data_IF_946904364094
#
_entry.id   IF_946904364094
#
_cell.length_a   1.000
_cell.length_b   1.000
_cell.length_c   1.000
_cell.angle_alpha   90.00
_cell.angle_beta   90.00
_cell.angle_gamma   90.00
#
_symmetry.space_group_name_H-M   'P 1'
#
loop_
_entity.id
_entity.type
_entity.pdbx_description
1 polymer ?
#
# COMPACT_ATOMS: atom_id res chain seq x y z
N UNK A 1 -7.98 -10.70 6.96
CA UNK A 1 -8.13 -9.23 6.30
C UNK A 1 -7.08 -8.70 5.65
N UNK A 2 -7.67 -7.77 4.67
CA UNK A 2 -6.93 -7.24 3.53
C UNK A 2 -6.74 -6.01 3.57
N UNK A 3 -5.82 -4.92 3.24
CA UNK A 3 -5.98 -3.65 3.47
C UNK A 3 -5.21 -2.98 2.13
N UNK A 4 -5.90 -1.76 1.81
CA UNK A 4 -5.16 -0.95 1.22
C UNK A 4 -5.10 0.08 0.92
N UNK A 5 -4.02 0.90 0.71
CA UNK A 5 -3.25 2.31 1.27
C UNK A 5 -3.32 2.90 -0.09
N UNK A 6 -4.20 4.40 0.40
CA UNK A 6 -4.12 4.77 -1.35
C UNK A 6 -3.12 5.87 -1.14
N UNK A 7 -1.84 6.44 -1.59
CA UNK A 7 -1.16 7.42 -1.45
C UNK A 7 -2.06 8.83 -2.41
N UNK A 8 -1.63 9.63 -1.53
CA UNK A 8 -1.36 11.25 -2.09
C UNK A 8 -0.86 11.44 -3.45
N UNK A 9 -1.27 12.66 -4.14
CA UNK A 9 -0.62 12.81 -5.26
C UNK A 9 0.59 13.04 -5.45
N UNK A 10 1.43 14.37 -4.22
CA UNK A 10 2.76 14.32 -3.71
C UNK A 10 3.56 12.56 -3.38
N UNK A 11 2.50 12.03 -2.76
CA UNK A 11 3.21 10.89 -2.31
C UNK A 11 3.54 9.68 -3.89
N UNK A 12 2.72 9.93 -4.31
CA UNK A 12 3.06 8.93 -5.79
C UNK A 12 3.99 9.80 -6.56
N UNK A 13 4.43 11.68 -6.47
CA UNK A 13 5.00 11.92 -7.00
C UNK A 13 6.97 11.46 -6.45
N UNK A 14 6.89 11.65 -4.79
CA UNK A 14 7.94 11.64 -4.37
C UNK A 14 8.22 9.71 -4.13
N UNK A 15 7.07 9.04 -3.84
CA UNK A 15 7.64 7.40 -3.51
C UNK A 15 7.37 6.61 -4.92
N UNK A 16 6.69 7.43 -5.97
CA UNK A 16 5.95 6.33 -6.64
C UNK A 16 7.28 5.59 -7.85
N UNK A 17 8.57 5.88 -7.96
CA UNK A 17 9.66 5.11 -8.48
C UNK A 17 9.90 4.38 -7.68
N UNK A 18 10.01 4.71 -6.49
CA UNK A 18 10.79 3.60 -5.48
C UNK A 18 9.51 2.09 -5.55
N UNK A 19 8.60 2.78 -5.38
CA UNK A 19 7.20 2.08 -4.94
C UNK A 19 6.87 1.10 -6.43
N UNK A 20 7.00 1.22 -7.69
CA UNK A 20 6.80 1.13 -8.63
C UNK A 20 6.15 -0.40 -8.44
N UNK A 21 6.70 -1.05 -7.95
CA UNK A 21 6.15 -2.46 -8.52
C UNK A 21 5.44 -3.20 -7.29
N UNK A 22 5.20 -2.03 -6.11
CA UNK A 22 4.29 -2.64 -5.50
C UNK A 22 3.06 -2.43 -5.77
N UNK A 23 2.64 0.06 -6.21
CA UNK A 23 1.95 0.12 -6.17
C UNK A 23 1.00 -0.64 -7.60
N UNK A 24 -0.59 -0.45 -7.06
CA UNK A 24 -1.44 -0.83 -8.37
C UNK A 24 -2.43 0.65 -8.17
N UNK A 25 -2.22 0.36 -9.89
CA UNK A 25 -3.50 1.77 -9.87
C UNK A 25 -5.19 1.14 -10.10
N UNK A 26 -5.58 1.93 -9.62
CA UNK A 26 -7.18 2.54 -9.12
C UNK A 26 -7.95 3.52 -9.57
N UNK A 27 -9.36 3.64 -9.54
CA UNK A 27 -9.88 4.27 -9.90
C UNK A 27 -9.74 5.70 -9.06
N UNK A 28 -9.71 5.56 -7.89
CA UNK A 28 -9.29 6.83 -7.09
C UNK A 28 -7.73 7.18 -6.87
N UNK A 29 -6.85 6.56 -7.77
CA UNK A 29 -5.29 6.71 -7.73
C UNK A 29 -4.78 5.92 -7.55
N UNK A 30 -3.37 5.71 -7.32
CA UNK A 30 -1.98 4.76 -6.94
C UNK A 30 -2.28 4.26 -5.66
N UNK A 31 -2.46 3.02 -5.47
CA UNK A 31 -2.65 2.03 -3.62
C UNK A 31 -1.27 1.06 -3.90
N UNK A 32 -1.34 1.22 -2.56
CA UNK A 32 -0.55 -0.17 -2.05
C UNK A 32 -1.45 -1.19 -1.03
N UNK A 33 -1.56 -2.56 -1.69
CA UNK A 33 -2.24 -3.21 -1.38
C UNK A 33 -1.26 -4.12 -0.42
N UNK A 34 -2.01 -4.17 1.07
CA UNK A 34 -1.35 -4.97 2.31
C UNK A 34 -1.91 -5.51 3.22
N UNK A 35 -1.36 -6.26 3.66
CA UNK A 35 -1.75 -7.69 4.38
C UNK A 35 -1.74 -7.14 5.81
N UNK A 36 -1.03 -5.90 6.51
CA UNK A 36 -1.11 -5.24 7.14
C UNK A 36 -1.30 -3.38 7.08
N UNK A 37 -2.32 -2.75 7.81
CA UNK A 37 -1.59 -1.12 7.72
C UNK A 37 -2.23 -0.61 9.20
N UNK A 38 -0.83 0.08 9.49
CA UNK A 38 -1.37 0.67 11.28
C UNK A 38 -0.37 1.87 11.23
N UNK A 39 -1.36 2.59 11.86
CA UNK A 39 -0.12 4.16 12.24
C UNK A 39 0.63 3.64 13.48
N UNK A 40 1.85 4.00 12.92
CA UNK A 40 2.63 4.39 13.84
C UNK A 40 3.87 5.81 13.97
N UNK A 41 3.85 6.48 15.01
CA UNK A 41 4.22 8.16 15.37
C UNK A 41 4.04 8.74 14.32
N UNK A 42 4.67 9.04 13.67
CA UNK A 42 5.02 10.09 12.12
C UNK A 42 5.07 9.20 10.73
N UNK A 43 5.08 7.76 10.88
CA UNK A 43 4.84 6.69 9.62
C UNK A 43 3.53 6.34 9.50
N UNK A 44 3.13 5.24 8.60
CA UNK A 44 2.54 4.43 8.48
C UNK A 44 3.22 2.58 7.99
N UNK A 45 2.85 2.37 9.56
CA UNK A 45 3.97 0.41 9.14
C UNK A 45 3.01 -0.42 8.59
N UNK A 46 3.72 -0.43 6.95
CA UNK A 46 2.54 -1.23 6.29
C UNK A 46 3.50 -3.12 5.91
N UNK A 47 2.44 -3.95 5.87
CA UNK A 47 3.18 -5.29 5.51
C UNK A 47 2.63 -5.58 4.17
N UNK A 48 3.48 -5.78 3.28
CA UNK A 48 2.52 -5.69 1.50
C UNK A 48 3.41 -7.06 1.58
N UNK A 49 2.16 -7.94 0.83
CA UNK A 49 3.04 -9.70 0.22
C UNK A 49 3.75 -8.67 -1.24
N UNK A 50 4.60 -9.48 -1.21
CA UNK A 50 5.14 -9.54 -2.79
C UNK A 50 5.62 -10.97 -3.65
N UNK A 51 5.37 -11.45 -4.36
CA UNK A 51 6.14 -12.53 -5.00
C UNK A 51 7.77 -12.10 -5.74
N UNK A 52 8.12 -12.60 -4.95
CA UNK A 52 9.99 -11.98 -5.76
C UNK A 52 9.85 -13.07 -7.02
N UNK A 53 11.31 -13.00 -7.90
CA UNK A 53 11.34 -13.48 -8.98
C UNK A 53 11.28 -15.24 -8.98
N UNK A 54 11.29 -15.75 -8.17
CA UNK A 54 11.27 -16.93 -8.13
C UNK A 54 9.86 -17.44 -7.81
N UNK A 55 8.66 -16.59 -7.76
CA UNK A 55 7.12 -16.63 -7.15
C UNK A 55 7.16 -17.15 -5.87
N UNK A 56 7.85 -17.15 -5.09
CA UNK A 56 7.87 -17.18 -3.69
C UNK A 56 7.30 -15.63 -2.89
N UNK A 57 6.58 -16.07 -2.29
CA UNK A 57 5.95 -15.20 -1.19
C UNK A 57 7.05 -14.50 -0.25
N UNK A 58 6.87 -13.25 -0.15
CA UNK A 58 8.06 -12.29 0.31
C UNK A 58 7.03 -11.35 1.00
N UNK A 59 7.55 -11.03 2.27
CA UNK A 59 6.85 -9.70 2.75
C UNK A 59 7.65 -8.74 3.28
N UNK A 60 7.06 -7.68 2.32
CA UNK A 60 7.28 -6.32 2.55
C UNK A 60 7.54 -5.18 3.51
N UNK A 61 8.43 -5.11 4.80
CA UNK A 61 7.96 -4.30 5.76
C UNK A 61 8.35 -2.56 5.20
N UNK A 62 7.35 -1.55 5.48
CA UNK A 62 7.63 -0.42 5.07
C UNK A 62 7.12 0.75 5.92
N UNK A 63 7.71 1.94 6.32
CA UNK A 63 7.25 2.64 7.10
C UNK A 63 7.62 3.96 5.73
N UNK A 64 5.91 4.30 5.60
CA UNK A 64 5.43 5.32 4.94
C UNK A 64 5.33 6.38 5.65
N UNK A 65 5.71 7.61 5.22
CA UNK A 65 5.37 9.14 5.75
C UNK A 65 3.68 9.24 6.02
N UNK A 66 3.14 9.66 7.15
CA UNK A 66 1.48 9.92 7.41
C UNK A 66 1.25 10.77 6.15
N UNK A 67 1.78 11.91 5.97
CA UNK A 67 1.49 12.56 4.98
C UNK A 67 1.41 12.36 3.33
N UNK A 68 1.56 10.91 3.06
CA UNK A 68 1.48 10.43 2.16
C UNK A 68 0.59 9.69 1.61
N UNK A 69 0.07 9.49 3.10
CA UNK A 69 -1.31 8.13 2.70
C UNK A 69 -2.59 9.13 2.87
N UNK A 70 -3.32 9.22 1.58
CA UNK A 70 -4.53 9.51 1.56
C UNK A 70 -5.71 9.20 2.18
N UNK A 71 -5.78 7.71 2.38
CA UNK A 71 -6.34 6.74 2.94
C UNK A 71 -6.57 5.56 2.90
N UNK A 72 -6.84 5.32 4.11
CA UNK A 72 -6.20 3.17 4.60
C UNK A 72 -7.95 2.86 4.57
N UNK A 73 -8.03 1.51 3.75
CA UNK A 73 -9.33 0.95 3.84
C UNK A 73 -8.87 -1.04 3.84
N UNK A 74 -10.39 -1.13 4.78
CA UNK A 74 -10.03 -2.59 5.58
C UNK A 74 -11.20 -3.12 5.03
N UNK A 75 -11.00 -4.60 4.65
CA UNK A 75 -12.03 -5.39 4.31
C UNK A 75 -11.73 -7.01 4.49
N UNK A 76 -13.10 -7.74 4.53
CA UNK A 76 -12.33 -9.07 4.85
C UNK A 76 -11.57 -9.76 3.67
N UNK A 77 -12.12 -9.38 2.63
CA UNK A 77 -11.08 -9.56 1.27
C UNK A 77 -10.91 -8.45 0.29
N UNK A 78 -10.12 -8.71 -0.44
CA UNK A 78 -9.36 -7.56 -1.38
C UNK A 78 -10.56 -6.81 -2.03
N UNK A 79 -11.49 -7.60 -2.63
CA UNK A 79 -12.51 -7.24 -3.85
C UNK A 79 -13.58 -6.17 -3.32
N UNK A 80 -13.41 -5.91 -1.83
CA UNK A 80 -14.36 -5.36 -0.66
C UNK A 80 -13.73 -3.53 -0.87
N UNK A 81 -12.84 -3.59 -1.31
CA UNK A 81 -11.57 -2.34 -1.01
C UNK A 81 -11.97 -1.59 -2.66
N UNK A 82 -12.94 -0.39 -2.15
CA UNK A 82 -13.03 0.05 -3.41
C UNK A 82 -11.71 0.97 -4.11
N UNK A 83 -10.95 0.95 -4.28
CA UNK A 83 -10.20 1.36 -5.59
C UNK A 83 -9.22 -0.26 -6.17
N UNK A 84 -9.51 -0.84 -5.60
CA UNK A 84 -9.56 -2.53 -6.46
C UNK A 84 -10.03 -2.33 -7.79
#
# INVERSE_FOLDING_TARGET
MAFGVLLTDEGVAELGAVLKDYLTDGPSGKYLPCKEANPDRSFFHLIAEMRNADGVAAELELYVPNRYIKLVMSGLERKHIGFL
#
